data_IF_417481074650
#
_entry.id   IF_417481074650
#
_cell.length_a   1.000
_cell.length_b   1.000
_cell.length_c   1.000
_cell.angle_alpha   90.00
_cell.angle_beta   90.00
_cell.angle_gamma   90.00
#
_symmetry.space_group_name_H-M   'P 1'
#
loop_
_entity.id
_entity.type
_entity.pdbx_description
1 polymer ?
#
# COMPACT_ATOMS: atom_id res chain seq x y z
N UNK A 1 3.46 5.35 19.74
CA UNK A 1 4.48 4.84 18.80
C UNK A 1 4.40 5.97 17.78
N UNK A 2 5.68 6.05 17.08
CA UNK A 2 5.82 7.56 16.44
C UNK A 2 6.36 7.12 15.42
N UNK A 3 6.03 7.14 14.12
CA UNK A 3 5.75 6.98 12.27
C UNK A 3 6.36 8.09 12.16
N UNK A 4 7.79 7.75 11.72
CA UNK A 4 8.79 8.77 11.12
C UNK A 4 8.42 8.53 9.49
N UNK A 5 8.62 9.84 8.30
CA UNK A 5 8.39 9.68 6.78
C UNK A 5 9.16 8.21 6.51
N UNK A 6 10.75 8.00 7.32
CA UNK A 6 11.47 6.95 7.27
C UNK A 6 11.57 6.01 7.91
N UNK A 7 10.22 5.27 8.52
CA UNK A 7 10.56 4.48 9.57
C UNK A 7 9.09 4.60 10.56
N UNK A 8 8.45 3.43 10.93
CA UNK A 8 7.34 3.70 11.67
C UNK A 8 7.86 2.68 12.61
N UNK A 9 7.42 2.75 13.87
CA UNK A 9 7.82 1.93 15.25
C UNK A 9 6.48 1.64 16.08
N UNK A 10 7.17 0.50 16.14
CA UNK A 10 6.00 -0.18 17.63
C UNK A 10 5.99 0.38 18.72
N UNK A 11 5.14 0.16 19.23
CA UNK A 11 4.83 1.16 19.99
C UNK A 11 4.47 0.76 21.56
N UNK A 12 5.25 0.81 22.82
CA UNK A 12 4.67 1.20 23.74
C UNK A 12 5.62 2.53 24.32
N UNK A 13 5.19 4.19 24.23
CA UNK A 13 5.74 4.94 24.71
C UNK A 13 6.01 5.15 25.91
N UNK A 14 7.11 5.15 26.70
CA UNK A 14 7.46 5.74 27.79
C UNK A 14 8.09 6.90 27.40
N UNK A 15 7.33 7.76 28.09
CA UNK A 15 8.12 9.17 28.41
C UNK A 15 9.41 9.02 28.69
N UNK A 16 9.89 9.12 27.29
CA UNK A 16 11.68 9.50 28.36
C UNK A 16 12.01 10.19 29.34
N UNK A 17 13.15 10.29 29.96
CA UNK A 17 12.88 10.53 31.47
C UNK A 17 13.47 12.23 31.52
N UNK A 18 14.16 12.19 30.49
CA UNK A 18 14.58 13.51 30.27
C UNK A 18 14.19 14.50 29.08
N UNK A 19 13.40 15.52 29.20
CA UNK A 19 13.01 16.52 27.96
C UNK A 19 14.26 16.90 27.34
N UNK A 20 14.30 16.97 26.12
CA UNK A 20 15.17 17.85 25.27
C UNK A 20 15.28 19.68 25.56
N UNK A 21 16.15 20.10 25.62
CA UNK A 21 15.99 21.25 25.54
C UNK A 21 16.31 22.40 24.44
N UNK A 22 15.42 23.13 24.13
CA UNK A 22 15.91 23.79 22.91
C UNK A 22 16.11 25.45 23.22
N UNK A 23 16.72 26.10 23.02
CA UNK A 23 17.35 27.89 23.48
C UNK A 23 17.29 28.20 22.26
N UNK A 24 16.71 29.44 22.08
CA UNK A 24 15.89 30.70 21.43
C UNK A 24 16.60 32.05 22.26
N UNK A 25 17.39 33.22 21.45
CA UNK A 25 17.73 33.80 21.79
C UNK A 25 18.01 33.65 24.06
N UNK A 26 18.21 32.82 24.02
CA UNK A 26 18.98 32.74 25.46
C UNK A 26 17.92 32.09 26.66
N UNK A 27 16.91 32.08 25.71
CA UNK A 27 15.90 31.64 26.42
C UNK A 27 15.48 29.98 26.36
N UNK A 28 15.67 29.07 27.41
CA UNK A 28 15.56 27.96 27.28
C UNK A 28 13.89 27.15 27.53
N UNK A 29 14.02 26.37 26.85
CA UNK A 29 12.11 25.33 26.67
C UNK A 29 12.45 24.23 26.96
N UNK A 30 11.84 23.83 27.66
CA UNK A 30 12.30 22.04 27.39
C UNK A 30 10.62 21.25 27.19
N UNK A 31 10.94 20.40 25.70
CA UNK A 31 9.99 19.98 24.94
C UNK A 31 10.41 18.33 25.35
N UNK A 32 8.94 17.72 25.83
CA UNK A 32 8.48 16.45 25.92
C UNK A 32 9.64 15.53 24.82
N UNK A 33 10.40 14.19 25.37
CA UNK A 33 10.44 13.08 24.75
C UNK A 33 9.84 11.90 24.83
N UNK A 34 9.82 11.26 23.45
CA UNK A 34 9.02 9.75 23.50
C UNK A 34 10.27 8.79 23.28
N UNK A 35 10.29 7.86 23.53
CA UNK A 35 11.25 6.76 23.33
C UNK A 35 10.52 5.39 22.52
N UNK A 36 10.19 5.10 21.27
CA UNK A 36 9.85 4.01 20.87
C UNK A 36 10.37 2.78 21.01
N UNK A 37 9.41 1.32 21.12
CA UNK A 37 10.09 0.37 21.26
C UNK A 37 11.13 0.35 19.74
N UNK A 38 11.43 0.46 19.05
CA UNK A 38 11.78 0.99 17.76
C UNK A 38 11.92 1.89 17.09
N UNK A 39 13.53 2.15 16.86
CA UNK A 39 13.41 3.01 16.33
C UNK A 39 14.07 4.39 16.82
N UNK A 40 14.43 5.66 16.44
CA UNK A 40 15.21 6.80 17.46
C UNK A 40 14.38 7.40 18.11
N UNK A 41 14.33 8.12 19.13
CA UNK A 41 13.47 9.02 20.19
C UNK A 41 13.18 10.20 19.53
N UNK A 42 11.89 11.04 19.99
CA UNK A 42 11.24 11.81 19.36
C UNK A 42 11.03 13.24 19.71
N UNK A 43 11.33 14.01 19.77
CA UNK A 43 11.14 15.50 20.50
C UNK A 43 9.52 15.87 20.15
N UNK A 44 8.70 15.81 21.31
CA UNK A 44 7.45 16.68 21.11
C UNK A 44 7.49 18.04 20.94
N UNK A 45 7.06 18.30 19.24
CA UNK A 45 7.14 19.88 19.61
C UNK A 45 5.68 20.53 18.98
N UNK A 46 4.60 19.65 19.67
CA UNK A 46 3.24 20.01 19.40
C UNK A 46 3.00 21.71 20.51
N UNK A 47 3.74 21.66 21.66
CA UNK A 47 3.74 22.86 22.41
C UNK A 47 4.56 23.94 22.02
N UNK A 48 5.82 23.73 21.24
CA UNK A 48 6.98 25.10 20.63
C UNK A 48 6.17 26.54 20.79
N UNK A 49 5.10 25.88 19.48
CA UNK A 49 4.64 27.74 19.21
C UNK A 49 4.36 28.70 20.30
N UNK A 50 3.71 27.82 20.80
CA UNK A 50 2.57 28.32 21.94
C UNK A 50 3.99 29.14 23.40
N UNK A 51 4.86 27.94 23.57
CA UNK A 51 6.12 28.63 24.22
C UNK A 51 7.12 29.49 23.81
N UNK A 52 7.29 29.08 22.15
CA UNK A 52 8.39 30.05 21.89
C UNK A 52 8.43 31.02 21.11
N UNK A 53 7.08 30.37 20.46
CA UNK A 53 6.29 31.72 19.26
C UNK A 53 7.28 31.24 17.69
N UNK A 54 8.24 30.21 17.50
CA UNK A 54 8.23 30.35 16.27
C UNK A 54 7.61 28.13 15.67
N UNK A 55 8.25 27.94 14.48
CA UNK A 55 7.76 27.06 13.79
C UNK A 55 9.16 26.15 13.58
N UNK A 56 8.85 24.88 13.44
CA UNK A 56 9.52 23.92 12.57
C UNK A 56 9.40 23.67 10.97
N UNK A 57 10.90 23.46 10.26
CA UNK A 57 10.74 23.82 9.05
C UNK A 57 10.96 22.23 8.92
N UNK A 58 10.34 21.39 7.99
CA UNK A 58 10.81 20.35 7.25
C UNK A 58 9.82 19.65 6.45
N UNK A 59 9.96 20.17 5.39
CA UNK A 59 8.88 20.07 4.41
C UNK A 59 8.92 18.71 3.59
N UNK A 60 9.99 17.99 3.80
CA UNK A 60 10.18 16.73 3.25
C UNK A 60 9.53 15.53 4.36
N UNK A 61 9.26 16.11 5.26
CA UNK A 61 9.28 15.03 7.13
C UNK A 61 10.26 14.37 7.09
N UNK A 62 11.45 14.81 6.74
CA UNK A 62 12.94 13.81 6.57
C UNK A 62 13.58 13.48 8.13
N UNK A 63 13.01 14.53 9.38
CA UNK A 63 13.19 14.15 10.27
C UNK A 63 11.88 14.18 11.79
N UNK A 64 10.56 14.59 11.20
CA UNK A 64 9.83 14.47 11.57
C UNK A 64 8.77 13.21 11.53
N UNK A 65 8.34 13.13 12.90
CA UNK A 65 7.25 11.88 13.49
C UNK A 65 5.95 12.73 12.95
N UNK A 66 5.33 11.92 12.09
CA UNK A 66 3.99 12.66 11.68
C UNK A 66 2.90 11.48 12.79
N UNK A 67 2.81 10.74 13.15
CA UNK A 67 2.23 10.23 13.80
C UNK A 67 2.76 8.97 14.85
N UNK A 68 1.69 8.67 15.52
CA UNK A 68 2.29 7.31 16.42
C UNK A 68 1.36 5.95 15.55
N UNK A 69 2.18 4.87 15.61
CA UNK A 69 1.43 3.81 15.02
C UNK A 69 2.18 2.36 15.40
N UNK A 70 1.21 0.97 15.43
CA UNK A 70 1.91 -0.09 15.98
C UNK A 70 1.70 -0.94 14.53
N UNK A 71 1.39 -0.66 13.42
CA UNK A 71 1.14 -1.34 12.31
C UNK A 71 2.47 -2.25 12.35
N UNK A 72 3.43 -1.17 11.41
CA UNK A 72 4.53 -1.51 10.24
C UNK A 72 5.71 -0.68 11.41
N UNK A 73 6.83 -1.43 10.95
CA UNK A 73 8.46 -1.35 11.80
C UNK A 73 9.11 -1.15 10.13
N UNK A 74 9.61 -0.23 10.20
CA UNK A 74 11.03 -0.75 9.00
C UNK A 74 12.54 0.05 9.87
N UNK A 75 13.08 -1.08 10.05
CA UNK A 75 14.67 -0.44 9.84
C UNK A 75 15.32 -0.68 8.22
N UNK A 76 15.37 0.80 7.51
CA UNK A 76 16.11 0.75 6.09
C UNK A 76 17.93 0.28 6.23
N UNK A 77 18.47 0.16 7.76
CA UNK A 77 19.49 0.45 7.69
C UNK A 77 19.97 -0.98 7.42
N UNK A 78 19.15 -2.24 8.24
CA UNK A 78 19.20 -3.49 8.34
C UNK A 78 18.25 -4.20 7.31
N UNK A 79 17.50 -3.85 6.82
CA UNK A 79 16.40 -4.05 5.50
C UNK A 79 15.61 -5.22 6.65
N UNK A 80 14.78 -4.67 7.66
CA UNK A 80 14.09 -5.33 8.24
C UNK A 80 12.69 -4.44 8.30
N UNK A 81 11.49 -5.40 7.87
CA UNK A 81 9.99 -5.12 7.62
C UNK A 81 9.09 -5.77 8.69
N UNK A 82 8.61 -5.55 9.36
CA UNK A 82 7.42 -5.94 9.91
C UNK A 82 6.00 -5.29 10.04
N UNK A 83 5.02 -6.45 9.95
CA UNK A 83 3.53 -6.26 10.59
C UNK A 83 3.52 -6.77 11.24
N UNK A 84 3.00 -5.61 12.30
CA UNK A 84 2.40 -6.12 13.84
C UNK A 84 3.40 -6.59 14.68
N UNK A 85 4.83 -6.59 13.82
CA UNK A 85 5.87 -7.60 14.61
C UNK A 85 6.03 -8.76 13.99
N UNK A 86 5.30 -8.86 12.80
CA UNK A 86 5.72 -10.18 12.30
C UNK A 86 6.72 -9.85 10.79
N UNK A 87 7.45 -11.06 10.48
CA UNK A 87 8.92 -10.51 9.67
C UNK A 87 7.84 -10.71 8.32
N UNK A 88 8.02 -9.57 7.15
CA UNK A 88 7.24 -9.49 6.01
C UNK A 88 7.91 -10.83 4.88
N UNK A 89 8.76 -11.53 5.03
CA UNK A 89 9.12 -12.46 4.57
C UNK A 89 8.15 -13.98 5.29
N UNK A 90 8.14 -13.81 6.21
CA UNK A 90 7.68 -15.15 7.20
C UNK A 90 5.84 -14.84 6.86
N UNK A 91 5.35 -13.61 6.57
CA UNK A 91 4.44 -13.38 6.18
C UNK A 91 3.64 -13.52 4.73
N UNK A 92 4.78 -13.43 3.83
CA UNK A 92 4.38 -13.68 2.51
C UNK A 92 4.90 -14.95 2.37
N UNK A 93 5.65 -15.98 2.68
CA UNK A 93 5.78 -17.35 2.70
C UNK A 93 5.16 -18.26 3.37
N UNK A 94 4.73 -17.98 4.65
CA UNK A 94 3.81 -18.86 5.70
C UNK A 94 1.82 -18.49 5.98
N UNK A 95 1.82 -17.21 5.45
CA UNK A 95 0.44 -16.73 5.49
C UNK A 95 -0.12 -16.43 4.12
N UNK A 96 -1.55 -16.02 3.92
CA UNK A 96 -1.95 -15.53 3.01
C UNK A 96 -2.71 -14.03 3.07
N UNK A 97 -2.59 -13.52 1.73
CA UNK A 97 -3.07 -11.99 2.21
C UNK A 97 -4.13 -11.72 3.07
N UNK A 98 -5.28 -12.58 3.50
CA UNK A 98 -6.49 -12.36 3.96
C UNK A 98 -6.16 -12.45 5.32
N UNK A 99 -4.76 -13.09 5.75
CA UNK A 99 -4.47 -13.54 7.39
C UNK A 99 -3.69 -12.04 7.28
N UNK A 100 -2.93 -11.70 6.72
CA UNK A 100 -2.32 -10.51 6.57
C UNK A 100 -3.33 -8.91 7.28
N UNK A 101 -4.11 -9.27 6.18
CA UNK A 101 -5.51 -8.04 6.55
C UNK A 101 -5.79 -8.04 8.10
N UNK A 102 -6.42 -9.38 7.96
CA UNK A 102 -7.01 -9.25 9.57
C UNK A 102 -5.51 -8.70 10.44
N UNK A 103 -4.19 -8.92 10.95
CA UNK A 103 -3.50 -8.95 11.60
C UNK A 103 -3.27 -7.30 11.79
N UNK A 104 -3.08 -6.69 10.43
CA UNK A 104 -3.22 -5.42 10.30
C UNK A 104 -4.29 -4.90 11.00
N UNK A 105 -5.41 -5.41 10.52
CA UNK A 105 -6.83 -4.55 11.56
C UNK A 105 -6.59 -4.67 12.80
N UNK A 106 -6.55 -6.16 13.09
CA UNK A 106 -6.99 -6.05 14.67
C UNK A 106 -5.73 -6.65 15.70
N UNK A 107 -4.73 -6.61 14.87
CA UNK A 107 -3.61 -6.55 15.84
C UNK A 107 -2.53 -7.59 16.10
N UNK A 108 -3.43 -8.83 15.65
CA UNK A 108 -2.49 -10.18 15.82
C UNK A 108 -2.91 -11.08 14.45
N UNK A 109 -2.29 -12.10 14.17
CA UNK A 109 -2.84 -13.40 13.52
C UNK A 109 -3.91 -13.39 13.55
N UNK A 110 -5.19 -14.35 13.28
CA UNK A 110 -6.27 -14.73 13.62
C UNK A 110 -5.87 -16.09 13.78
N UNK A 111 -6.93 -16.73 14.61
CA UNK A 111 -7.14 -18.21 15.25
C UNK A 111 -8.03 -18.89 13.86
N UNK A 112 -7.45 -19.90 13.68
CA UNK A 112 -8.80 -20.50 12.53
C UNK A 112 -10.14 -20.08 12.43
N UNK A 113 -10.79 -20.63 13.25
CA UNK A 113 -11.97 -19.90 13.71
C UNK A 113 -12.47 -18.17 13.28
N UNK A 114 -11.46 -17.39 13.54
CA UNK A 114 -11.60 -16.07 13.48
C UNK A 114 -11.67 -15.72 11.88
N UNK A 115 -10.23 -16.21 11.38
CA UNK A 115 -9.92 -16.41 9.70
C UNK A 115 -11.34 -17.18 8.83
N UNK A 116 -11.67 -18.01 9.31
CA UNK A 116 -12.84 -18.51 8.60
C UNK A 116 -13.92 -17.31 8.39
N UNK A 117 -14.24 -16.86 9.61
CA UNK A 117 -15.45 -15.80 9.69
C UNK A 117 -15.05 -14.89 8.99
N UNK A 118 -13.76 -14.34 9.21
CA UNK A 118 -13.19 -12.98 8.21
C UNK A 118 -13.29 -13.36 6.79
N UNK A 119 -12.55 -14.44 6.11
CA UNK A 119 -12.75 -14.66 4.86
C UNK A 119 -14.01 -14.83 4.58
N UNK A 120 -14.94 -15.61 5.08
CA UNK A 120 -16.71 -15.31 4.50
C UNK A 120 -16.83 -14.27 4.49
N UNK A 121 -16.77 -13.38 5.40
CA UNK A 121 -17.25 -12.31 5.83
C UNK A 121 -16.52 -10.93 4.59
N UNK A 122 -15.54 -11.22 3.82
CA UNK A 122 -14.83 -10.51 2.80
C UNK A 122 -15.56 -11.11 1.59
N UNK A 123 -15.38 -12.44 1.75
CA UNK A 123 -15.98 -12.97 0.28
C UNK A 123 -17.62 -12.91 -0.28
N UNK A 124 -18.43 -12.54 0.81
CA UNK A 124 -19.65 -12.06 1.07
C UNK A 124 -19.83 -11.27 0.86
N UNK A 125 -18.94 -9.64 0.76
CA UNK A 125 -19.11 -8.51 0.07
C UNK A 125 -17.83 -8.45 -1.16
N UNK A 126 -17.73 -9.14 -1.72
CA UNK A 126 -16.82 -9.08 -3.06
C UNK A 126 -17.69 -8.36 -4.04
N UNK A 127 -18.79 -8.38 -4.66
CA UNK A 127 -19.85 -7.89 -5.70
C UNK A 127 -20.01 -6.21 -5.07
N UNK A 128 -19.61 -5.53 -6.47
CA UNK A 128 -20.21 -3.78 -6.58
C UNK A 128 -21.54 -3.83 -6.83
N UNK A 129 -22.29 -2.45 -6.36
CA UNK A 129 -23.83 -2.30 -6.67
C UNK A 129 -23.71 -2.21 -8.14
N UNK A 130 -24.37 -3.15 -8.67
CA UNK A 130 -24.72 -3.26 -10.28
C UNK A 130 -25.02 -1.85 -11.04
N UNK A 131 -25.66 -0.84 -10.27
CA UNK A 131 -25.96 0.71 -10.88
C UNK A 131 -23.72 1.01 -11.01
N UNK A 132 -23.39 0.44 -10.31
CA UNK A 132 -21.48 0.83 -10.18
C UNK A 132 -21.19 0.53 -11.95
N UNK A 133 -21.58 -0.43 -12.34
CA UNK A 133 -21.19 -0.69 -14.20
C UNK A 133 -21.12 0.31 -14.62
N UNK A 134 -22.41 1.01 -14.66
CA UNK A 134 -22.97 2.58 -15.17
C UNK A 134 -22.23 3.73 -15.13
N UNK A 135 -21.51 3.85 -13.99
CA UNK A 135 -20.22 4.90 -13.69
C UNK A 135 -19.28 4.37 -14.65
N UNK A 136 -18.16 3.23 -14.65
CA UNK A 136 -17.70 2.95 -15.69
C UNK A 136 -17.59 3.07 -16.96
N UNK A 137 -18.67 2.95 -17.80
CA UNK A 137 -19.35 3.73 -18.91
C UNK A 137 -19.32 5.20 -19.07
N UNK A 138 -19.43 5.92 -17.94
CA UNK A 138 -18.73 7.00 -18.13
C UNK A 138 -17.25 7.36 -18.27
N UNK A 139 -16.61 6.78 -18.02
CA UNK A 139 -15.09 6.88 -18.51
C UNK A 139 -14.56 7.10 -19.81
N UNK A 140 -13.86 7.51 -20.53
CA UNK A 140 -12.85 6.90 -21.84
C UNK A 140 -12.21 5.22 -22.16
N UNK A 141 -12.64 5.02 -22.98
CA UNK A 141 -11.93 3.53 -22.60
C UNK A 141 -10.91 3.45 -22.57
N UNK A 142 -9.73 4.49 -23.15
CA UNK A 142 -8.60 4.97 -22.92
C UNK A 142 -8.09 5.57 -21.72
N UNK A 143 -8.82 5.85 -20.44
CA UNK A 143 -8.61 6.27 -19.46
C UNK A 143 -7.59 5.44 -18.63
N UNK A 144 -6.76 6.04 -18.04
CA UNK A 144 -6.04 5.34 -17.28
C UNK A 144 -6.58 4.37 -16.38
N UNK A 145 -6.11 3.18 -15.92
CA UNK A 145 -7.06 2.23 -14.99
C UNK A 145 -7.07 2.65 -13.48
N UNK A 146 -5.97 3.81 -13.05
CA UNK A 146 -5.98 4.57 -11.14
C UNK A 146 -6.98 5.39 -11.80
N UNK A 147 -6.70 6.19 -13.03
CA UNK A 147 -7.83 7.07 -13.00
C UNK A 147 -9.61 6.94 -12.54
N UNK A 148 -9.66 5.38 -13.03
CA UNK A 148 -10.88 5.22 -12.95
C UNK A 148 -11.56 4.30 -11.90
N UNK A 149 -10.34 3.98 -11.16
CA UNK A 149 -10.35 3.62 -9.59
C UNK A 149 -10.71 4.27 -8.71
N UNK A 150 -9.51 5.69 -9.12
CA UNK A 150 -10.30 6.92 -7.86
C UNK A 150 -11.72 7.49 -7.90
N UNK A 151 -12.01 7.09 -9.29
CA UNK A 151 -13.23 7.95 -9.02
C UNK A 151 -14.53 6.78 -8.79
N UNK A 152 -14.12 5.80 -9.09
CA UNK A 152 -15.33 4.83 -8.72
C UNK A 152 -15.16 3.82 -7.23
N UNK A 153 -14.15 4.58 -6.90
CA UNK A 153 -13.63 4.46 -5.25
C UNK A 153 -14.52 5.36 -4.48
N UNK A 154 -14.26 6.62 -4.87
CA UNK A 154 -14.84 7.51 -4.45
C UNK A 154 -16.22 7.30 -4.33
N UNK A 155 -16.93 6.82 -5.44
CA UNK A 155 -18.80 7.24 -6.02
C UNK A 155 -19.05 5.87 -4.76
N UNK A 156 -18.16 4.48 -4.35
CA UNK A 156 -18.92 4.07 -3.20
C UNK A 156 -19.44 4.88 -2.09
N UNK A 157 -19.24 5.88 -1.83
CA UNK A 157 -19.95 7.19 -0.63
C UNK A 157 -21.45 7.16 -1.51
N UNK A 158 -21.66 6.93 -2.41
CA UNK A 158 -22.76 7.14 -2.67
C UNK A 158 -23.87 6.26 -2.81
N UNK A 159 -23.49 4.79 -2.48
CA UNK A 159 -23.66 3.28 -2.83
C UNK A 159 -23.94 2.73 -1.28
N UNK A 160 -22.97 2.95 -1.05
CA UNK A 160 -22.62 2.71 0.90
C UNK A 160 -23.21 3.08 1.85
N UNK A 161 -24.21 3.62 2.27
CA UNK A 161 -24.32 4.87 3.16
C UNK A 161 -24.61 4.44 4.85
N UNK A 162 -24.50 2.93 4.91
CA UNK A 162 -24.60 2.55 6.12
C UNK A 162 -22.95 2.26 6.67
N UNK A 163 -22.11 2.59 6.23
CA UNK A 163 -20.72 2.84 6.48
C UNK A 163 -19.99 3.97 6.00
N UNK A 164 -20.41 5.21 6.33
CA UNK A 164 -19.49 6.43 5.74
C UNK A 164 -19.43 7.30 6.98
N UNK A 165 -20.66 6.36 8.23
CA UNK A 165 -20.15 7.57 9.71
C UNK A 165 -18.69 6.90 10.37
N UNK A 166 -17.24 8.07 10.36
CA UNK A 166 -16.38 7.37 10.90
C UNK A 166 -16.19 7.07 12.11
N UNK A 167 -17.37 7.86 12.94
CA UNK A 167 -17.46 8.27 14.66
C UNK A 167 -17.77 6.89 15.23
N UNK A 168 -18.62 6.15 14.09
CA UNK A 168 -19.39 4.54 13.84
C UNK A 168 -18.35 3.69 13.91
N UNK A 169 -18.09 2.99 15.52
CA UNK A 169 -16.93 1.81 15.27
C UNK A 169 -17.63 0.58 14.16
N UNK A 170 -18.54 0.40 14.26
CA UNK A 170 -19.24 -0.50 13.24
C UNK A 170 -18.98 -0.36 12.51
N UNK A 171 -19.55 0.54 11.49
CA UNK A 171 -19.25 1.42 10.30
C UNK A 171 -18.39 1.90 10.07
N UNK A 172 -17.11 1.95 10.40
CA UNK A 172 -15.84 1.86 10.07
C UNK A 172 -14.98 0.64 10.07
N UNK A 173 -15.39 -0.40 10.94
CA UNK A 173 -15.11 -1.65 10.49
C UNK A 173 -15.72 -2.42 8.92
N UNK A 174 -17.23 -1.93 8.78
CA UNK A 174 -18.05 -2.59 7.64
C UNK A 174 -17.04 -1.77 6.49
N UNK A 175 -16.93 -0.51 6.10
CA UNK A 175 -16.18 0.49 5.75
C UNK A 175 -14.63 -0.50 4.79
N UNK A 176 -14.21 -0.68 6.27
CA UNK A 176 -12.75 -1.57 5.81
C UNK A 176 -12.82 -2.43 4.72
N UNK A 177 -14.20 -3.67 5.40
CA UNK A 177 -14.07 -5.01 4.96
C UNK A 177 -14.99 -4.73 3.77
N UNK A 178 -15.69 -3.73 3.43
CA UNK A 178 -16.06 -3.40 1.77
C UNK A 178 -15.11 -3.10 1.07
N UNK A 179 -14.09 -2.30 2.16
CA UNK A 179 -12.98 -1.79 0.82
C UNK A 179 -12.13 -2.91 0.74
N UNK A 180 -11.52 -4.19 1.16
CA UNK A 180 -11.11 -4.74 0.97
C UNK A 180 -11.06 -5.77 0.02
N UNK A 181 -13.01 -6.04 0.01
CA UNK A 181 -13.36 -7.31 -0.73
C UNK A 181 -13.88 -6.58 -2.18
N UNK A 182 -13.95 -5.42 -2.10
CA UNK A 182 -14.41 -4.56 -3.39
C UNK A 182 -13.07 -4.17 -4.28
N UNK A 183 -12.37 -3.75 -3.79
CA UNK A 183 -10.82 -3.19 -4.30
C UNK A 183 -10.56 -4.51 -5.84
N UNK A 184 -10.44 -5.26 -5.63
CA UNK A 184 -9.94 -6.39 -6.79
C UNK A 184 -11.27 -6.79 -8.12
N UNK A 185 -12.36 -6.57 -7.40
CA UNK A 185 -13.40 -6.27 -8.38
C UNK A 185 -13.18 -4.91 -9.23
N UNK A 186 -13.00 -4.15 -8.68
CA UNK A 186 -13.45 -2.80 -9.14
C UNK A 186 -11.78 -2.44 -10.04
N UNK A 187 -10.95 -3.07 -9.80
CA UNK A 187 -9.76 -3.21 -10.13
C UNK A 187 -9.81 -4.10 -11.66
N UNK A 188 -10.29 -5.13 -11.35
CA UNK A 188 -10.54 -6.39 -12.52
C UNK A 188 -11.72 -5.82 -13.80
N UNK A 189 -12.86 -4.99 -13.48
CA UNK A 189 -13.49 -4.17 -14.28
C UNK A 189 -12.94 -2.57 -14.80
N UNK A 190 -12.07 -2.02 -14.13
CA UNK A 190 -11.03 -0.99 -14.72
C UNK A 190 -10.65 -1.65 -15.81
N UNK A 191 -9.97 -2.65 -15.40
CA UNK A 191 -8.93 -3.59 -16.71
C UNK A 191 -9.58 -4.17 -17.73
N UNK A 192 -10.80 -5.30 -17.37
CA UNK A 192 -12.00 -5.15 -18.35
C UNK A 192 -12.49 -4.21 -19.30
N UNK A 193 -13.30 -3.05 -18.64
CA UNK A 193 -13.34 -1.98 -19.73
C UNK A 193 -11.74 -1.02 -20.35
N UNK A 194 -10.79 -0.96 -19.96
CA UNK A 194 -9.67 -1.09 -21.00
C UNK A 194 -9.28 -1.51 -21.94
N UNK A 195 -9.68 -2.66 -21.99
CA UNK A 195 -8.99 -3.31 -22.76
C UNK A 195 -10.70 -4.11 -23.37
N UNK A 196 -11.60 -3.65 -22.99
CA UNK A 196 -12.98 -3.79 -24.43
C UNK A 196 -13.49 -5.24 -23.44
N UNK A 197 -13.17 -5.73 -22.91
CA UNK A 197 -13.96 -7.15 -22.44
C UNK A 197 -15.71 -6.66 -21.64
N UNK A 198 -15.62 -7.94 -21.58
CA UNK A 198 -17.04 -7.52 -20.82
C UNK A 198 -16.13 -8.16 -19.55
N UNK A 199 -17.39 -7.24 -18.30
CA UNK A 199 -17.02 -7.19 -16.92
C UNK A 199 -16.99 -8.82 -16.48
N UNK A 200 -16.28 -9.59 -15.46
CA UNK A 200 -16.14 -10.88 -15.30
C UNK A 200 -16.55 -10.47 -13.28
N UNK A 201 -17.61 -11.26 -13.07
CA UNK A 201 -17.99 -11.25 -11.67
C UNK A 201 -17.19 -12.12 -10.72
N UNK A 202 -16.99 -12.03 -9.57
CA UNK A 202 -16.67 -12.62 -8.68
C UNK A 202 -17.47 -14.02 -8.51
N UNK A 203 -17.04 -14.76 -7.82
CA UNK A 203 -16.61 -16.50 -7.18
C UNK A 203 -16.57 -15.99 -6.15
N UNK A 204 -17.14 -17.07 -5.12
CA UNK A 204 -17.46 -17.37 -3.90
C UNK A 204 -16.54 -18.55 -3.50
N UNK A 205 -16.32 -19.39 -4.24
CA UNK A 205 -15.54 -20.98 -4.25
C UNK A 205 -14.23 -20.38 -4.84
N UNK A 206 -13.71 -19.13 -5.27
CA UNK A 206 -12.11 -18.66 -5.23
C UNK A 206 -11.36 -18.36 -4.14
N UNK A 207 -10.61 -18.18 -3.76
CA UNK A 207 -10.05 -17.34 -2.87
C UNK A 207 -9.44 -15.87 -3.44
N UNK A 208 -9.09 -15.21 -2.63
CA UNK A 208 -9.04 -13.75 -3.15
C UNK A 208 -8.12 -13.89 -4.48
N UNK A 209 -6.90 -14.51 -3.84
CA UNK A 209 -5.99 -14.17 -5.26
C UNK A 209 -6.39 -14.57 -6.70
N UNK A 210 -6.79 -15.61 -6.63
CA UNK A 210 -7.30 -16.21 -7.35
C UNK A 210 -8.49 -15.78 -8.06
N UNK A 211 -9.38 -15.62 -7.23
CA UNK A 211 -10.44 -14.59 -8.07
C UNK A 211 -10.27 -13.12 -8.52
N UNK A 212 -9.60 -12.60 -7.95
CA UNK A 212 -8.83 -11.34 -8.65
C UNK A 212 -8.67 -11.90 -10.28
N UNK A 213 -7.47 -12.87 -10.27
CA UNK A 213 -7.23 -13.44 -11.79
C UNK A 213 -7.92 -14.06 -12.05
N UNK A 214 -9.05 -14.39 -11.87
CA UNK A 214 -10.23 -15.10 -12.70
C UNK A 214 -11.08 -13.68 -12.84
N UNK A 215 -11.54 -12.39 -12.16
CA UNK A 215 -11.84 -11.43 -13.04
C UNK A 215 -11.31 -10.91 -13.78
N UNK A 216 -10.00 -10.88 -13.81
CA UNK A 216 -8.85 -10.21 -14.86
C UNK A 216 -8.95 -10.87 -16.20
N UNK A 217 -9.23 -12.54 -16.41
CA UNK A 217 -7.99 -13.13 -17.33
C UNK A 217 -9.49 -13.81 -17.69
N UNK A 218 -10.96 -14.36 -16.95
CA UNK A 218 -11.89 -15.22 -17.77
C UNK A 218 -12.22 -14.26 -19.08
N UNK A 219 -13.20 -14.90 -19.75
CA UNK A 219 -14.11 -14.40 -20.60
C UNK A 219 -15.46 -15.69 -20.94
N UNK A 220 -16.39 -14.99 -21.12
CA UNK A 220 -17.48 -16.02 -21.51
C UNK A 220 -17.30 -16.64 -22.64
N UNK A 221 -16.42 -16.66 -23.35
CA UNK A 221 -16.67 -17.62 -24.55
C UNK A 221 -15.78 -18.88 -24.37
N UNK A 222 -14.79 -18.91 -22.83
CA UNK A 222 -14.31 -19.77 -22.84
C UNK A 222 -14.35 -20.47 -21.41
N UNK A 223 -14.21 -21.99 -20.77
CA UNK A 223 -13.69 -22.23 -19.37
C UNK A 223 -12.43 -21.30 -19.36
N UNK A 224 -11.74 -20.95 -17.65
CA UNK A 224 -10.88 -20.42 -17.01
C UNK A 224 -10.28 -20.53 -16.11
N UNK A 225 -9.44 -21.86 -15.75
CA UNK A 225 -8.99 -21.98 -14.46
C UNK A 225 -7.70 -21.59 -13.98
N UNK A 226 -8.01 -20.83 -12.81
CA UNK A 226 -6.80 -20.42 -12.67
C UNK A 226 -5.92 -21.11 -12.21
N UNK A 227 -4.59 -21.02 -12.89
CA UNK A 227 -3.28 -21.59 -12.15
C UNK A 227 -2.73 -21.56 -10.37
N UNK A 228 -2.55 -22.45 -9.75
CA UNK A 228 -2.20 -22.33 -8.62
C UNK A 228 -1.04 -21.23 -8.31
N UNK A 229 -0.19 -21.54 -9.27
CA UNK A 229 1.39 -20.99 -9.28
C UNK A 229 0.99 -19.49 -9.39
N UNK A 230 0.41 -18.97 -10.26
CA UNK A 230 -0.06 -17.50 -10.57
C UNK A 230 -0.71 -17.03 -9.35
N UNK A 231 -1.73 -17.62 -8.96
CA UNK A 231 -2.39 -17.44 -7.51
C UNK A 231 -1.61 -16.95 -6.54
N UNK A 232 -0.63 -18.29 -6.10
CA UNK A 232 0.25 -17.99 -4.86
C UNK A 232 0.65 -16.59 -5.34
N UNK A 233 1.58 -16.44 -6.67
CA UNK A 233 2.38 -15.49 -6.77
C UNK A 233 1.35 -13.71 -6.67
N UNK A 234 0.14 -14.22 -7.24
CA UNK A 234 -0.85 -12.46 -6.78
C UNK A 234 -1.16 -12.35 -5.44
N UNK A 235 -1.17 -13.76 -4.52
CA UNK A 235 -1.11 -13.64 -3.20
C UNK A 235 -0.15 -13.21 -2.45
N UNK A 236 1.36 -13.02 -2.73
CA UNK A 236 2.66 -12.56 -2.16
C UNK A 236 2.54 -11.75 -2.24
N UNK A 237 2.71 -10.99 -4.12
CA UNK A 237 2.30 -9.56 -4.56
C UNK A 237 1.06 -9.01 -3.68
N UNK A 238 0.06 -9.32 -3.36
CA UNK A 238 -0.89 -8.47 -2.13
C UNK A 238 -0.14 -8.70 -0.81
N UNK A 239 -0.21 -9.29 -0.23
CA UNK A 239 1.00 -9.63 1.25
C UNK A 239 2.29 -8.27 1.07
N UNK A 240 2.97 -8.04 0.29
CA UNK A 240 3.86 -7.46 0.12
C UNK A 240 4.18 -6.05 -0.03
N UNK A 241 2.56 -6.17 -0.27
CA UNK A 241 1.98 -4.75 -0.83
C UNK A 241 1.33 -3.79 0.23
N UNK A 242 1.12 -4.82 1.34
CA UNK A 242 -0.34 -4.78 2.21
C UNK A 242 0.07 -3.34 2.84
N UNK A 243 1.22 -3.08 3.74
CA UNK A 243 1.24 -1.82 4.34
C UNK A 243 3.27 -1.63 4.06
N UNK A 244 3.64 -0.46 4.08
CA UNK A 244 4.67 0.55 4.04
C UNK A 244 4.62 1.57 4.85
N UNK A 245 4.01 1.70 6.44
CA UNK A 245 4.18 2.49 7.22
C UNK A 245 3.60 3.86 6.63
N UNK A 246 4.17 5.00 6.84
CA UNK A 246 3.86 6.16 6.10
C UNK A 246 4.17 6.73 5.18
N UNK A 247 3.75 5.91 4.31
CA UNK A 247 3.80 6.19 2.80
C UNK A 247 2.90 7.57 2.45
N UNK A 248 3.06 8.02 0.97
CA UNK A 248 2.76 9.53 0.81
C UNK A 248 1.25 9.19 0.74
N UNK A 249 0.18 7.55 0.10
CA UNK A 249 -0.33 7.08 0.32
C UNK A 249 -1.50 7.30 1.63
N UNK A 250 -0.91 6.54 2.56
CA UNK A 250 -1.02 6.59 3.95
C UNK A 250 -1.31 8.03 4.76
N UNK A 251 -0.25 8.61 4.44
CA UNK A 251 -0.24 10.67 5.00
C UNK A 251 -1.55 10.81 4.06
N UNK A 252 -1.70 10.90 2.98
CA UNK A 252 -2.56 11.21 2.22
C UNK A 252 -4.01 11.03 3.04
N UNK A 253 -4.42 9.68 2.86
CA UNK A 253 -5.64 9.08 3.81
C UNK A 253 -5.93 9.75 5.03
N UNK A 254 -4.58 9.49 5.76
CA UNK A 254 -4.81 10.27 7.24
C UNK A 254 -5.19 11.89 7.26
N UNK A 255 -4.44 12.65 6.39
CA UNK A 255 -4.60 14.02 6.05
C UNK A 255 -6.12 14.25 5.88
N UNK A 256 -6.50 13.42 5.26
CA UNK A 256 -8.02 13.86 4.39
C UNK A 256 -9.20 13.25 5.29
N UNK A 257 -8.79 11.86 6.00
CA UNK A 257 -9.98 11.38 7.45
C UNK A 257 -9.94 12.34 8.50
N UNK A 258 -8.69 13.23 8.65
CA UNK A 258 -8.52 14.73 10.02
C UNK A 258 -9.48 15.51 9.14
N UNK A 259 -10.14 15.96 8.51
CA UNK A 259 -11.78 16.23 7.88
C UNK A 259 -13.15 15.93 8.75
N UNK A 260 -12.93 14.37 9.51
CA UNK A 260 -14.06 13.43 9.06
C UNK A 260 -14.61 13.61 7.91
N UNK A 261 -14.21 13.51 6.82
CA UNK A 261 -14.80 12.52 5.26
C UNK A 261 -14.43 11.43 5.84
N UNK A 262 -15.55 10.29 4.77
CA UNK A 262 -15.92 9.45 4.97
C UNK A 262 -14.75 8.22 4.24
N UNK A 263 -14.73 6.96 4.87
CA UNK A 263 -13.80 6.32 4.41
C UNK A 263 -13.24 5.42 3.05
N UNK A 264 -14.44 5.82 2.07
CA UNK A 264 -14.33 5.91 0.50
C UNK A 264 -13.66 7.27 -0.34
N UNK A 265 -14.08 7.73 0.36
CA UNK A 265 -13.39 9.22 -0.85
C UNK A 265 -11.69 9.23 0.51
N UNK A 266 -11.69 9.23 1.36
CA UNK A 266 -10.09 9.05 1.97
C UNK A 266 -9.18 8.16 1.21
N UNK A 267 -9.64 6.85 0.80
CA UNK A 267 -9.05 5.64 -0.24
C UNK A 267 -9.31 6.33 -1.24
N UNK A 268 -10.19 6.75 -1.75
CA UNK A 268 -10.08 7.31 -3.25
C UNK A 268 -8.98 8.44 -3.54
N UNK A 269 -8.59 9.10 -2.54
CA UNK A 269 -7.63 10.57 -2.06
C UNK A 269 -6.19 9.43 -1.75
N UNK A 270 -6.21 8.20 -1.14
CA UNK A 270 -4.76 7.52 -1.34
C UNK A 270 -4.35 7.24 -2.69
N UNK A 271 -5.42 6.72 -3.42
CA UNK A 271 -5.16 5.88 -4.55
C UNK A 271 -4.97 6.93 -5.85
N UNK A 272 -5.06 8.19 -5.66
CA UNK A 272 -5.15 9.42 -6.19
C UNK A 272 -3.80 10.19 -6.12
N UNK A 273 -2.94 9.53 -4.99
CA UNK A 273 -1.53 9.57 -4.40
C UNK A 273 -0.54 8.98 -5.06
N UNK A 274 -0.71 7.38 -5.30
CA UNK A 274 -0.70 6.06 -5.71
C UNK A 274 -0.10 5.93 -6.59
N UNK A 275 -0.98 6.52 -7.73
CA UNK A 275 -1.13 7.00 -8.90
C UNK A 275 0.28 8.06 -9.63
N UNK A 276 0.69 8.88 -8.53
CA UNK A 276 1.98 9.65 -8.88
C UNK A 276 3.46 9.05 -9.09
N UNK A 277 3.89 9.31 -10.08
CA UNK A 277 5.05 8.72 -10.60
C UNK A 277 6.26 8.70 -9.68
N UNK A 278 6.07 9.19 -8.28
CA UNK A 278 7.52 9.40 -7.30
C UNK A 278 6.92 7.86 -6.10
N UNK A 279 5.86 7.42 -6.31
CA UNK A 279 5.06 6.59 -5.46
C UNK A 279 4.88 5.09 -6.44
N UNK A 280 3.43 4.98 -6.37
CA UNK A 280 3.01 3.43 -7.11
C UNK A 280 3.30 3.94 -8.57
N UNK A 281 2.99 4.56 -8.82
CA UNK A 281 3.26 5.07 -10.60
C UNK A 281 5.02 4.72 -11.32
N UNK A 282 5.79 4.87 -10.05
CA UNK A 282 7.49 3.98 -10.41
C UNK A 282 7.15 2.92 -10.76
N UNK A 283 6.36 2.05 -10.64
CA UNK A 283 6.35 0.84 -11.09
C UNK A 283 6.12 0.73 -12.89
N UNK A 284 4.55 2.25 -13.28
CA UNK A 284 4.45 1.57 -14.56
C UNK A 284 6.00 2.19 -15.32
N UNK A 285 6.58 3.15 -14.60
CA UNK A 285 7.91 4.01 -14.96
C UNK A 285 8.94 3.39 -15.32
N UNK A 286 9.22 1.75 -14.45
CA UNK A 286 10.10 0.98 -14.45
C UNK A 286 9.70 0.05 -15.85
N UNK A 287 8.56 -0.33 -16.15
CA UNK A 287 7.94 -0.87 -16.79
C UNK A 287 8.54 -0.52 -18.29
N UNK A 288 7.89 0.96 -18.20
CA UNK A 288 8.17 2.03 -19.89
C UNK A 288 9.83 1.82 -19.74
N UNK A 289 10.49 2.06 -18.60
CA UNK A 289 12.44 1.76 -19.13
C UNK A 289 12.68 0.63 -19.92
N UNK A 290 12.18 -0.74 -19.19
CA UNK A 290 12.66 -1.74 -19.72
C UNK A 290 12.33 -1.78 -21.17
N UNK A 291 11.19 -1.80 -21.13
CA UNK A 291 10.65 -1.52 -23.46
C UNK A 291 11.27 -0.64 -23.82
N UNK A 292 11.61 0.64 -23.46
CA UNK A 292 12.36 1.55 -23.86
C UNK A 292 14.21 0.88 -24.31
N UNK A 293 14.43 0.08 -22.97
CA UNK A 293 15.54 -0.90 -22.92
C UNK A 293 15.39 -1.98 -24.44
N UNK A 294 14.60 -2.59 -24.48
CA UNK A 294 14.41 -3.54 -25.22
C UNK A 294 14.94 -5.12 -25.21
N UNK A 295 16.49 -4.72 -25.48
CA UNK A 295 17.45 -6.11 -25.56
C UNK A 295 18.53 -5.43 -24.63
N UNK A 296 18.81 -6.82 -24.23
CA UNK A 296 19.95 -6.62 -23.06
C UNK A 296 21.66 -6.45 -23.72
N UNK A 297 21.90 -6.60 -24.96
CA UNK A 297 22.85 -5.73 -25.67
C UNK A 297 23.01 -3.70 -25.38
N UNK A 298 21.46 -3.70 -25.40
CA UNK A 298 21.42 -2.27 -25.46
C UNK A 298 21.79 -1.57 -23.56
N UNK A 299 21.78 -2.46 -22.57
CA UNK A 299 21.62 -2.31 -21.05
C UNK A 299 22.84 -1.11 -20.69
N UNK A 300 24.17 -1.51 -21.77
CA UNK A 300 25.48 -0.57 -21.31
C UNK A 300 25.16 0.97 -21.72
N UNK A 301 24.36 1.04 -22.70
CA UNK A 301 24.37 2.75 -22.93
C UNK A 301 23.44 2.91 -21.92
N UNK A 302 22.06 2.55 -21.56
CA UNK A 302 21.69 3.57 -20.81
C UNK A 302 22.23 3.18 -19.20
N UNK A 303 22.79 2.18 -18.56
CA UNK A 303 23.86 2.51 -17.76
C UNK A 303 24.68 3.48 -17.96
N UNK A 304 25.66 3.96 -18.94
CA UNK A 304 26.11 4.84 -19.25
C UNK A 304 25.67 6.18 -19.02
N UNK A 305 24.25 6.26 -19.68
CA UNK A 305 23.17 7.82 -19.33
C UNK A 305 23.06 7.86 -18.37
N UNK A 306 22.29 6.72 -17.35
CA UNK A 306 22.23 7.01 -15.98
C UNK A 306 23.74 7.37 -14.97
N UNK A 307 24.59 7.04 -15.50
CA UNK A 307 26.18 7.90 -15.09
C UNK A 307 26.45 9.49 -15.29
N UNK A 308 25.84 9.37 -16.77
CA UNK A 308 26.28 11.16 -16.66
C UNK A 308 25.72 12.16 -16.14
N UNK A 309 25.83 12.88 -15.51
CA UNK A 309 25.69 14.10 -14.72
C UNK A 309 24.77 14.97 -15.35
N UNK A 310 25.31 14.93 -17.04
CA UNK A 310 24.21 16.07 -18.07
C UNK A 310 23.45 15.31 -18.68
N UNK A 311 22.90 13.95 -18.11
CA UNK A 311 22.09 13.36 -18.55
C UNK A 311 20.52 13.37 -17.50
N UNK A 312 19.58 13.75 -17.96
CA UNK A 312 18.29 13.81 -17.04
C UNK A 312 17.92 12.33 -16.48
N UNK A 313 18.76 11.07 -17.78
CA UNK A 313 18.34 9.60 -17.16
C UNK A 313 18.04 9.35 -16.10
N UNK A 314 17.39 8.46 -15.69
CA UNK A 314 17.32 7.77 -14.18
C UNK A 314 16.62 6.37 -14.40
N UNK A 315 17.59 5.45 -14.03
CA UNK A 315 17.04 4.07 -13.75
C UNK A 315 16.05 4.34 -13.00
N UNK A 316 14.88 3.65 -13.35
CA UNK A 316 14.08 3.09 -12.39
C UNK A 316 13.75 2.15 -11.83
N UNK A 317 13.44 1.48 -10.99
CA UNK A 317 13.33 0.49 -10.05
C UNK A 317 14.39 0.47 -9.20
N UNK A 318 15.74 1.24 -9.06
CA UNK A 318 16.99 1.51 -8.20
C UNK A 318 17.01 2.75 -7.42
N UNK A 319 17.29 2.79 -6.05
CA UNK A 319 17.54 3.11 -5.41
C UNK A 319 16.33 3.06 -4.47
N UNK A 320 16.07 3.03 -3.07
CA UNK A 320 14.69 3.07 -2.43
C UNK A 320 14.97 4.29 -1.24
N UNK A 321 14.43 5.20 -1.02
CA UNK A 321 14.22 6.16 -0.01
C UNK A 321 14.54 5.54 1.21
N UNK A 322 13.71 4.53 2.07
CA UNK A 322 13.93 3.96 3.03
C UNK A 322 15.25 3.22 3.33
N UNK A 323 14.99 1.94 2.29
CA UNK A 323 16.29 0.67 2.19
C UNK A 323 17.66 1.57 2.02
N UNK A 324 18.84 1.30 2.84
CA UNK A 324 20.46 1.95 2.22
C UNK A 324 20.88 0.27 1.72
N UNK A 325 20.01 -0.75 1.92
CA UNK A 325 21.05 -1.56 1.64
C UNK A 325 20.29 -3.03 1.06
N UNK A 326 19.23 -3.32 1.30
CA UNK A 326 18.30 -4.34 0.86
C UNK A 326 16.69 -4.30 1.19
N UNK A 327 15.75 -4.46 0.19
CA UNK A 327 14.38 -4.55 0.41
C UNK A 327 13.99 -6.19 0.63
N UNK A 328 13.56 -6.52 2.23
CA UNK A 328 13.14 -7.67 2.33
C UNK A 328 12.07 -8.21 1.51
N UNK A 329 11.52 -7.77 0.89
CA UNK A 329 10.28 -7.78 -0.37
C UNK A 329 11.02 -8.53 -0.96
N UNK A 330 12.21 -7.98 -1.41
CA UNK A 330 12.84 -8.41 -3.18
C UNK A 330 13.24 -9.85 -3.18
N UNK A 331 13.77 -10.82 -2.10
CA UNK A 331 13.51 -11.94 -1.85
C UNK A 331 12.58 -12.73 -2.52
N UNK A 332 11.69 -12.74 -1.61
CA UNK A 332 9.74 -13.17 -2.01
C UNK A 332 9.50 -13.01 -3.37
N UNK A 333 9.74 -12.04 -3.76
CA UNK A 333 9.06 -11.46 -5.16
C UNK A 333 10.27 -11.89 -6.24
N UNK A 334 11.62 -12.17 -6.21
CA UNK A 334 12.62 -12.92 -7.23
C UNK A 334 12.09 -14.32 -6.93
N UNK A 335 11.69 -15.11 -6.19
CA UNK A 335 11.47 -16.42 -5.79
C UNK A 335 10.07 -16.61 -6.15
N UNK A 336 9.12 -15.81 -6.44
CA UNK A 336 7.59 -15.98 -7.10
C UNK A 336 7.98 -15.87 -8.62
N UNK A 337 8.68 -14.82 -8.85
CA UNK A 337 9.03 -14.32 -10.51
C UNK A 337 9.82 -15.32 -11.07
N UNK A 338 10.30 -16.31 -10.32
CA UNK A 338 11.81 -17.21 -11.01
C UNK A 338 10.03 -18.61 -10.87
N UNK A 339 9.68 -19.06 -9.94
CA UNK A 339 8.36 -19.89 -10.58
C UNK A 339 7.69 -19.50 -11.35
N UNK A 340 7.55 -18.38 -11.75
CA UNK A 340 6.23 -18.21 -12.84
C UNK A 340 6.83 -18.31 -13.93
N UNK A 341 8.09 -17.83 -14.11
CA UNK A 341 9.01 -18.06 -15.03
C UNK A 341 9.09 -19.33 -15.67
N UNK A 342 9.50 -20.11 -14.73
CA UNK A 342 9.74 -21.98 -15.10
C UNK A 342 8.34 -22.50 -15.19
N UNK A 343 7.21 -22.33 -14.80
CA UNK A 343 5.73 -22.01 -15.12
C UNK A 343 5.33 -22.13 -16.91
N UNK A 344 5.99 -21.00 -17.42
CA UNK A 344 5.91 -19.99 -18.89
C UNK A 344 6.92 -20.72 -19.46
N UNK A 345 7.85 -21.72 -19.26
CA UNK A 345 8.46 -21.81 -20.08
C UNK A 345 9.92 -20.50 -20.67
N UNK A 346 9.72 -19.76 -19.61
CA UNK A 346 10.57 -18.81 -20.34
C UNK A 346 12.06 -18.81 -19.64
N UNK A 347 12.59 -19.19 -20.15
CA UNK A 347 14.75 -19.59 -20.21
C UNK A 347 15.08 -18.18 -19.16
N UNK A 348 15.87 -18.28 -18.29
CA UNK A 348 16.09 -16.42 -17.72
C UNK A 348 17.68 -16.49 -18.89
N UNK A 349 16.97 -15.43 -19.20
CA UNK A 349 18.44 -14.83 -19.97
C UNK A 349 18.80 -13.50 -19.19
#
# INVERSE_FOLDING_TARGET
>A
CTCLFAGSVRCVSETATQPATLTIDGQSYELPMHSPNGGPDVIDIRKLYGQAGVFTYDPGFTSTAACDSTITFIDGDKGELLHRGYPIDQLASQSHYLEVCYALLYGELPKADELETFEALVTRHTMIHEQMHNFFRGFRRDAHPMATMVGVVGAMSAFYHDSTDINDAHQREVASIRLIAKMPTIAAMAYKYHIGQPFVYPRNDLDYAANFLHMCFSVPAEDYEVNPILARAMDRIFTLHADHEQNASTSTVRLASSSGANPFACIAAGIACLWGPAHGGANQACLEMLKEIGTVDRIPEFIARAKDKNDNYRLMGFGHRVYKNFDPRATVMKQSADEVLELLGVEDN
#
